data_IF_063895036744
#
_entry.id   IF_063895036744
#
_cell.length_a   1.000
_cell.length_b   1.000
_cell.length_c   1.000
_cell.angle_alpha   90.00
_cell.angle_beta   90.00
_cell.angle_gamma   90.00
#
_symmetry.space_group_name_H-M   'P 1'
#
loop_
_entity.id
_entity.type
_entity.pdbx_description
1 polymer ?
#
# COMPACT_ATOMS: atom_id res chain seq x y z
N UNK A 1 1.22 -36.64 16.02
CA UNK A 1 1.88 -35.52 16.81
C UNK A 1 2.54 -34.92 15.49
N UNK A 2 2.79 -35.09 14.51
CA UNK A 2 3.16 -34.32 13.09
C UNK A 2 1.92 -33.35 12.46
N UNK A 3 0.82 -34.18 12.67
CA UNK A 3 -0.43 -32.75 12.55
C UNK A 3 -1.02 -31.89 13.51
N UNK A 4 -0.41 -32.01 14.60
CA UNK A 4 -0.70 -31.25 15.86
C UNK A 4 0.02 -30.11 15.38
N UNK A 5 1.70 -30.23 15.16
CA UNK A 5 2.37 -29.76 15.07
C UNK A 5 2.13 -28.96 14.11
N UNK A 6 2.05 -29.47 12.75
CA UNK A 6 1.41 -28.66 11.35
C UNK A 6 0.33 -27.64 11.53
N UNK A 7 -0.93 -27.99 12.14
CA UNK A 7 -2.24 -27.54 12.48
C UNK A 7 -1.34 -26.00 13.42
N UNK A 8 -0.83 -26.15 14.22
CA UNK A 8 -0.87 -25.31 15.44
C UNK A 8 0.23 -24.03 14.83
N UNK A 9 1.28 -24.69 13.52
CA UNK A 9 2.15 -23.97 13.22
C UNK A 9 1.50 -23.07 12.44
N UNK A 10 0.56 -23.69 11.46
CA UNK A 10 -0.01 -22.85 10.21
C UNK A 10 -0.90 -21.91 11.15
N UNK A 11 -2.04 -22.11 12.42
CA UNK A 11 -2.39 -21.28 13.19
C UNK A 11 -1.48 -19.80 13.20
N UNK A 12 -0.35 -20.15 13.93
CA UNK A 12 0.40 -19.22 14.23
C UNK A 12 0.96 -18.37 13.33
N UNK A 13 1.07 -18.65 11.66
CA UNK A 13 1.54 -17.94 10.53
C UNK A 13 -0.32 -17.36 9.64
N UNK A 14 -0.89 -17.93 10.00
CA UNK A 14 -2.15 -17.94 9.58
C UNK A 14 -2.73 -16.33 10.20
N UNK A 15 -2.76 -16.44 11.59
CA UNK A 15 -3.68 -15.52 12.42
C UNK A 15 -2.85 -13.92 12.36
N UNK A 16 -1.55 -13.67 12.60
CA UNK A 16 -0.96 -12.39 12.51
C UNK A 16 -1.15 -12.19 11.05
N UNK A 17 -1.39 -12.97 10.11
CA UNK A 17 -1.28 -12.42 8.26
C UNK A 17 -2.80 -12.19 7.88
N UNK A 18 -3.74 -12.53 9.12
CA UNK A 18 -5.48 -11.94 8.90
C UNK A 18 -5.35 -10.76 9.51
N UNK A 19 -5.23 -10.79 10.89
CA UNK A 19 -5.24 -9.33 11.97
C UNK A 19 -4.21 -7.82 10.91
N UNK A 20 -3.06 -8.54 10.54
CA UNK A 20 -2.45 -7.35 9.76
C UNK A 20 -3.25 -6.86 8.61
N UNK A 21 -4.20 -7.83 7.73
CA UNK A 21 -4.74 -7.12 6.63
C UNK A 21 -6.31 -6.87 7.26
N UNK A 22 -6.91 -7.12 7.90
CA UNK A 22 -7.86 -6.94 8.07
C UNK A 22 -7.58 -5.24 9.25
N UNK A 23 -6.80 -4.95 9.59
CA UNK A 23 -6.41 -3.93 10.32
C UNK A 23 -5.61 -2.92 9.30
N UNK A 24 -5.18 -3.36 7.84
CA UNK A 24 -4.73 -2.31 7.07
C UNK A 24 -6.06 -2.16 6.41
N UNK A 25 -6.51 -2.77 5.82
CA UNK A 25 -7.89 -2.23 5.42
C UNK A 25 -8.90 -1.12 6.10
N UNK A 26 -8.75 -1.45 7.27
CA UNK A 26 -9.87 -0.38 7.75
C UNK A 26 -8.79 1.32 8.17
N UNK A 27 -7.48 0.67 8.27
CA UNK A 27 -6.89 2.02 8.32
C UNK A 27 -6.46 2.99 6.78
N UNK A 28 -6.65 2.19 5.92
CA UNK A 28 -6.46 2.71 4.20
C UNK A 28 -7.81 2.88 4.02
N UNK A 29 -9.08 2.88 4.39
CA UNK A 29 -9.96 3.19 3.91
C UNK A 29 -10.18 4.23 4.52
N UNK A 30 -9.96 5.13 5.91
CA UNK A 30 -10.21 6.18 6.28
C UNK A 30 -9.05 6.56 6.20
N UNK A 31 -7.66 6.44 6.05
CA UNK A 31 -7.07 7.54 5.57
C UNK A 31 -7.11 8.01 4.24
N UNK A 32 -7.43 7.55 3.32
CA UNK A 32 -8.31 7.60 2.04
C UNK A 32 -9.95 8.42 2.01
N UNK A 33 -10.34 8.42 2.81
CA UNK A 33 -11.48 9.08 3.15
C UNK A 33 -10.74 11.07 3.78
N UNK A 34 -10.39 10.65 4.86
CA UNK A 34 -9.39 11.60 5.50
C UNK A 34 -8.89 12.67 4.25
N UNK A 35 -7.96 12.21 3.86
CA UNK A 35 -7.14 12.67 2.83
C UNK A 35 -7.83 13.19 1.87
N UNK A 36 -8.76 12.69 1.01
CA UNK A 36 -9.86 13.37 0.63
C UNK A 36 -10.42 14.54 0.68
N UNK A 37 -10.92 14.50 2.23
CA UNK A 37 -11.83 15.63 2.38
C UNK A 37 -10.80 16.82 2.94
N UNK A 38 -9.46 16.55 3.58
CA UNK A 38 -8.77 17.34 4.08
C UNK A 38 -7.25 17.51 3.94
N UNK A 39 -6.86 17.13 2.73
CA UNK A 39 -5.40 17.58 2.48
C UNK A 39 -5.89 17.44 1.15
N UNK A 40 -6.64 16.94 0.22
CA UNK A 40 -6.76 17.19 -1.42
C UNK A 40 -7.30 18.48 -1.84
N UNK A 41 -8.15 18.94 -1.07
CA UNK A 41 -8.68 20.46 -1.21
C UNK A 41 -7.49 21.08 -1.31
N UNK A 42 -6.34 21.30 -0.75
CA UNK A 42 -5.35 22.32 0.24
C UNK A 42 -4.33 22.08 -1.16
N UNK A 43 -4.04 20.55 -1.90
CA UNK A 43 -3.39 19.97 -2.75
C UNK A 43 -3.24 20.70 -3.81
N UNK A 44 -4.65 20.95 -4.35
CA UNK A 44 -5.23 20.93 -5.77
C UNK A 44 -5.12 22.88 -5.89
N UNK A 45 -5.07 23.50 -4.31
CA UNK A 45 -4.54 25.15 -4.50
C UNK A 45 -2.95 24.93 -4.26
N UNK A 46 -1.93 24.05 -4.64
CA UNK A 46 -1.11 24.08 -4.55
C UNK A 46 -0.12 24.26 -2.93
N UNK A 47 -1.29 24.29 -1.81
CA UNK A 47 -0.84 24.15 -0.37
C UNK A 47 -0.74 22.55 0.24
N UNK A 48 0.56 21.91 0.30
CA UNK A 48 1.28 21.08 0.78
C UNK A 48 1.62 20.84 2.26
N UNK A 49 0.27 20.71 3.30
CA UNK A 49 0.66 20.36 4.53
C UNK A 49 1.87 19.55 5.27
N UNK A 50 2.95 19.83 4.82
CA UNK A 50 3.93 18.98 5.16
C UNK A 50 3.73 18.04 6.46
N UNK A 51 3.37 18.89 7.90
CA UNK A 51 2.76 17.51 8.94
C UNK A 51 1.71 17.27 8.17
N UNK A 52 0.71 17.62 8.26
CA UNK A 52 -0.45 16.87 8.23
C UNK A 52 -0.23 15.61 7.30
N UNK A 53 0.91 15.70 5.87
CA UNK A 53 1.13 14.21 4.69
C UNK A 53 2.07 13.54 5.30
N UNK A 54 3.00 13.75 6.16
CA UNK A 54 3.88 13.22 6.67
C UNK A 54 3.41 11.88 7.54
N UNK A 55 2.15 12.23 8.51
CA UNK A 55 1.79 11.62 9.79
C UNK A 55 0.94 10.66 8.99
N UNK A 56 0.24 11.11 8.04
CA UNK A 56 -0.68 10.16 7.26
C UNK A 56 0.08 9.27 6.55
N UNK A 57 1.19 9.55 5.70
CA UNK A 57 2.15 8.85 5.46
C UNK A 57 2.74 7.94 6.24
N UNK A 58 2.84 8.07 7.64
CA UNK A 58 3.43 7.32 8.94
C UNK A 58 2.44 6.12 9.21
N UNK A 59 1.39 6.92 9.34
CA UNK A 59 0.12 5.79 9.80
C UNK A 59 -0.28 4.62 8.83
N UNK A 60 -0.32 4.95 6.84
CA UNK A 60 0.07 4.52 5.95
C UNK A 60 1.00 3.01 5.88
N UNK A 61 2.15 3.26 6.28
CA UNK A 61 3.38 2.37 6.35
C UNK A 61 3.60 1.95 7.62
N UNK A 62 2.98 2.24 8.47
CA UNK A 62 3.02 1.82 10.15
C UNK A 62 2.70 0.35 10.06
N UNK A 63 1.55 0.05 9.72
CA UNK A 63 1.44 -1.96 9.83
C UNK A 63 2.20 -2.49 8.68
N UNK A 64 2.49 -2.20 6.88
CA UNK A 64 3.36 -3.10 6.75
C UNK A 64 4.99 -3.08 7.49
N UNK A 65 5.41 -2.13 8.27
CA UNK A 65 6.70 -2.16 8.67
C UNK A 65 6.36 -3.14 10.11
N UNK A 66 5.39 -3.16 10.29
CA UNK A 66 5.21 -3.91 11.61
C UNK A 66 5.24 -5.23 11.05
N UNK A 67 4.40 -5.28 9.72
CA UNK A 67 4.17 -6.71 9.25
C UNK A 67 5.97 -7.26 8.70
N UNK A 68 6.63 -6.42 8.74
CA UNK A 68 8.20 -6.86 8.33
C UNK A 68 8.89 -8.02 9.66
N UNK A 69 8.75 -8.16 10.69
CA UNK A 69 9.16 -8.87 11.68
C UNK A 69 8.18 -9.64 12.34
N UNK A 70 6.16 -9.25 12.17
CA UNK A 70 5.20 -9.80 12.81
C UNK A 70 4.74 -11.11 11.75
N UNK A 71 4.64 -11.03 10.57
CA UNK A 71 4.46 -11.73 9.49
C UNK A 71 5.24 -12.57 8.50
N UNK A 72 4.83 -13.66 7.92
CA UNK A 72 5.63 -14.25 7.24
C UNK A 72 5.10 -13.65 5.66
N UNK A 73 5.98 -12.93 5.32
CA UNK A 73 6.08 -12.55 3.96
C UNK A 73 6.33 -13.08 2.97
N UNK A 74 5.77 -13.10 1.89
CA UNK A 74 6.57 -13.49 0.42
C UNK A 74 7.42 -12.44 -0.04
N UNK A 75 8.59 -12.93 -0.64
CA UNK A 75 9.65 -12.08 -0.47
C UNK A 75 10.24 -10.85 -1.79
N UNK A 76 8.71 -10.20 -2.63
CA UNK A 76 8.31 -9.10 -3.28
C UNK A 76 7.54 -8.57 -2.62
N UNK A 77 6.65 -8.69 -1.62
CA UNK A 77 5.78 -7.78 -0.56
C UNK A 77 6.68 -7.65 0.56
N UNK A 78 7.86 -8.31 0.74
CA UNK A 78 8.78 -7.41 1.87
C UNK A 78 9.61 -6.90 1.30
N UNK A 79 10.19 -7.13 0.05
CA UNK A 79 10.81 -5.54 -0.62
C UNK A 79 9.66 -4.32 -0.71
N UNK A 80 8.59 -4.62 -0.63
CA UNK A 80 7.96 -3.92 -1.44
C UNK A 80 7.41 -3.05 0.27
N UNK A 81 7.36 -3.53 0.94
CA UNK A 81 7.36 -2.86 2.23
C UNK A 81 8.77 -2.37 3.27
N UNK A 82 9.84 -2.84 2.42
CA UNK A 82 11.19 -2.12 2.78
C UNK A 82 11.08 -0.86 2.13
N UNK A 83 11.00 -1.10 0.67
CA UNK A 83 10.73 -0.25 0.01
C UNK A 83 9.90 1.51 0.27
N UNK A 84 8.43 1.11 0.62
CA UNK A 84 7.89 2.32 1.35
C UNK A 84 8.43 2.39 2.69
N UNK A 85 8.38 1.52 3.45
CA UNK A 85 9.71 2.22 4.97
C UNK A 85 10.38 3.28 4.31
N UNK A 86 11.53 3.24 3.43
CA UNK A 86 12.57 4.04 2.91
C UNK A 86 11.97 5.00 2.34
N UNK A 87 11.08 4.93 1.62
CA UNK A 87 10.26 5.95 1.19
C UNK A 87 9.61 7.00 2.51
N UNK A 88 8.84 6.49 2.97
CA UNK A 88 8.42 7.37 4.56
C UNK A 88 9.74 7.91 5.05
N UNK A 89 10.56 7.38 5.10
CA UNK A 89 11.94 8.02 6.10
C UNK A 89 12.41 9.21 5.21
N UNK A 90 12.58 8.79 3.80
CA UNK A 90 13.16 9.64 2.89
C UNK A 90 11.74 11.03 3.05
N UNK A 91 10.71 10.70 2.31
CA UNK A 91 9.90 11.92 2.60
C UNK A 91 9.81 12.86 4.09
N UNK A 92 10.25 12.02 5.16
CA UNK A 92 10.34 13.22 6.39
C UNK A 92 11.21 14.10 6.03
N UNK A 93 12.30 13.93 5.25
CA UNK A 93 13.53 14.97 5.19
C UNK A 93 12.96 15.84 3.71
N UNK A 94 11.90 15.78 3.24
CA UNK A 94 11.30 16.81 2.21
C UNK A 94 10.21 17.72 2.52
N UNK A 95 10.66 18.60 1.98
CA UNK A 95 9.21 19.97 1.71
C UNK A 95 8.48 19.26 0.41
N UNK A 96 7.06 19.06 1.29
CA UNK A 96 6.13 18.85 -0.53
C UNK A 96 5.64 19.83 -0.75
N UNK A 97 6.35 21.61 -0.67
CA UNK A 97 5.55 22.42 -1.44
C UNK A 97 6.92 22.54 -2.39
N UNK A 98 7.76 22.37 -2.24
CA UNK A 98 9.16 22.79 -2.78
C UNK A 98 10.00 21.37 -3.56
N UNK A 99 9.55 20.14 -3.13
CA UNK A 99 10.16 19.12 -3.59
C UNK A 99 9.47 17.96 -4.73
N UNK A 100 10.03 18.01 -5.88
CA UNK A 100 8.97 17.27 -6.67
C UNK A 100 9.07 15.58 -6.49
N UNK A 101 9.82 14.91 -5.69
CA UNK A 101 9.67 13.64 -5.43
C UNK A 101 8.86 13.46 -4.06
N UNK A 102 8.75 14.19 -3.29
CA UNK A 102 7.77 14.11 -1.91
C UNK A 102 6.56 14.42 -2.59
N UNK A 103 6.05 15.30 -3.71
CA UNK A 103 4.65 15.17 -4.19
C UNK A 103 4.34 13.64 -4.97
N UNK A 104 5.53 13.37 -5.65
CA UNK A 104 5.11 11.85 -6.35
C UNK A 104 5.35 10.65 -5.39
N UNK A 105 5.32 10.96 -4.24
CA UNK A 105 5.62 9.73 -3.30
C UNK A 105 3.68 10.15 -2.44
N UNK A 106 3.52 11.43 -2.67
CA UNK A 106 2.28 11.39 -1.68
C UNK A 106 1.18 11.25 -2.99
N UNK A 107 1.31 11.53 -4.25
CA UNK A 107 0.48 11.05 -5.11
C UNK A 107 0.09 9.48 -5.03
N UNK A 108 1.56 8.43 -4.95
CA UNK A 108 1.32 7.22 -5.17
C UNK A 108 0.55 6.42 -3.87
N UNK A 109 1.24 7.50 -2.70
CA UNK A 109 0.69 6.82 -1.67
C UNK A 109 -1.15 7.13 -1.24
N UNK A 110 -1.77 8.22 -1.88
CA UNK A 110 -2.85 8.29 -1.97
C UNK A 110 -3.80 7.75 -2.81
N UNK A 111 -3.34 7.51 -4.24
CA UNK A 111 -3.87 6.41 -5.14
C UNK A 111 -3.95 5.21 -4.63
N UNK A 112 -2.66 4.72 -4.09
CA UNK A 112 -2.45 3.35 -3.61
C UNK A 112 -3.55 3.17 -1.97
N UNK A 113 -4.01 4.45 -1.31
CA UNK A 113 -5.01 3.91 -0.46
C UNK A 113 -6.05 3.19 -1.08
N UNK A 114 -6.60 3.84 -1.96
CA UNK A 114 -8.07 3.65 -2.34
C UNK A 114 -8.27 1.84 -2.90
N UNK A 115 -6.92 1.55 -2.61
CA UNK A 115 -6.91 -0.06 -2.58
C UNK A 115 -6.93 -0.81 -1.40
N UNK A 116 -7.79 -0.20 -0.62
CA UNK A 116 -8.27 -0.58 0.75
C UNK A 116 -8.83 -2.63 1.05
N UNK A 117 -9.92 -2.28 0.09
CA UNK A 117 -10.43 -3.81 -0.37
C UNK A 117 -9.92 -4.87 -0.71
N UNK A 118 -8.56 -4.61 -1.20
CA UNK A 118 -7.39 -5.76 -1.51
C UNK A 118 -7.24 -6.24 -0.40
N UNK A 119 -6.48 -5.65 0.69
CA UNK A 119 -6.13 -6.23 2.28
C UNK A 119 -7.47 -6.75 2.75
N UNK A 120 -8.68 -6.23 2.73
CA UNK A 120 -9.49 -7.37 3.54
C UNK A 120 -9.83 -7.94 2.94
N UNK A 121 -9.92 -8.36 1.27
CA UNK A 121 -10.66 -9.84 0.72
C UNK A 121 -8.99 -11.00 1.09
N UNK A 122 -7.75 -10.42 0.96
CA UNK A 122 -6.62 -11.28 1.68
C UNK A 122 -7.00 -11.64 2.96
N UNK A 123 -7.32 -10.31 4.06
CA UNK A 123 -7.51 -11.31 5.31
C UNK A 123 -8.59 -12.00 5.22
N UNK A 124 -10.18 -12.01 5.09
CA UNK A 124 -10.87 -12.83 4.65
C UNK A 124 -11.54 -13.78 4.00
N UNK A 125 -10.01 -14.11 3.25
CA UNK A 125 -10.40 -15.60 2.45
C UNK A 125 -10.48 -16.46 2.80
N UNK A 126 -9.45 -16.64 3.61
CA UNK A 126 -9.60 -18.21 4.89
C UNK A 126 -11.00 -18.51 5.27
N UNK A 127 -12.03 -17.64 5.28
CA UNK A 127 -13.36 -18.02 6.00
C UNK A 127 -14.25 -18.08 4.51
N UNK A 128 -14.54 -19.61 4.99
CA UNK A 128 -15.86 -20.28 3.78
C UNK A 128 -17.28 -19.65 4.19
N UNK A 129 -17.41 -19.34 5.40
CA UNK A 129 -18.75 -18.18 5.77
C UNK A 129 -19.09 -17.06 4.94
N UNK A 130 -17.62 -16.61 4.50
CA UNK A 130 -17.95 -15.17 3.79
C UNK A 130 -17.77 -15.68 2.24
N UNK A 131 -17.41 -17.01 1.52
CA UNK A 131 -17.03 -17.32 0.19
C UNK A 131 -18.20 -16.23 -0.95
N UNK A 132 -19.74 -16.17 -0.61
CA UNK A 132 -20.22 -15.77 -1.95
C UNK A 132 -19.69 -14.27 -1.42
N UNK A 133 -19.99 -13.68 -0.43
CA UNK A 133 -19.42 -12.11 -0.56
C UNK A 133 -18.05 -11.68 -0.91
N UNK A 134 -17.23 -12.94 -0.49
CA UNK A 134 -15.96 -12.38 -0.80
C UNK A 134 -15.64 -12.72 -2.52
N UNK A 135 -16.52 -13.37 -3.12
CA UNK A 135 -16.57 -13.59 -4.87
C UNK A 135 -17.24 -12.39 -5.35
N UNK A 136 -18.05 -11.80 -4.82
CA UNK A 136 -18.47 -10.68 -4.79
C UNK A 136 -17.73 -9.41 -5.17
N UNK A 137 -17.14 -9.60 -3.79
CA UNK A 137 -16.12 -8.42 -3.46
C UNK A 137 -14.75 -8.67 -4.31
N UNK A 138 -14.10 -10.07 -4.91
CA UNK A 138 -12.92 -9.81 -5.62
C UNK A 138 -13.21 -9.39 -6.97
N UNK A 139 -14.22 -9.48 -7.42
CA UNK A 139 -14.97 -8.89 -9.01
C UNK A 139 -14.33 -7.37 -9.09
N UNK A 140 -15.01 -6.78 -8.02
CA UNK A 140 -15.06 -5.46 -7.97
C UNK A 140 -13.36 -5.08 -7.53
N UNK A 141 -12.92 -5.22 -6.44
CA UNK A 141 -11.47 -4.66 -6.35
C UNK A 141 -10.53 -4.57 -7.04
N UNK A 142 -10.47 -6.00 -8.12
CA UNK A 142 -9.45 -6.45 -8.82
C UNK A 142 -9.38 -5.05 -9.95
N UNK A 143 -10.99 -4.30 -10.22
CA UNK A 143 -10.58 -3.45 -11.04
C UNK A 143 -10.84 -2.37 -10.73
N UNK A 144 -10.57 -1.64 -9.20
CA UNK A 144 -10.45 -0.75 -8.59
C UNK A 144 -8.85 -0.73 -8.53
N UNK A 145 -8.57 -1.82 -8.21
CA UNK A 145 -7.05 -1.97 -8.01
C UNK A 145 -6.00 -1.72 -9.27
N UNK A 146 -7.03 -2.38 -10.41
CA UNK A 146 -6.27 -2.34 -11.59
C UNK A 146 -6.21 -0.73 -12.48
N UNK A 147 -7.35 0.05 -11.61
CA UNK A 147 -7.65 1.36 -12.31
C UNK A 147 -6.42 1.96 -11.38
N UNK A 148 -6.48 2.04 -10.39
CA UNK A 148 -5.24 2.65 -9.45
C UNK A 148 -3.98 2.24 -9.75
N UNK A 149 -3.69 0.98 -9.92
CA UNK A 149 -2.35 1.07 -10.82
C UNK A 149 -1.80 1.69 -12.02
N UNK A 150 -3.04 1.70 -12.91
CA UNK A 150 -2.42 2.35 -13.97
C UNK A 150 -2.35 3.56 -14.00
N UNK A 151 -3.59 4.17 -12.88
CA UNK A 151 -3.32 5.96 -12.84
C UNK A 151 -2.17 6.32 -12.04
N UNK A 152 -1.51 5.14 -10.92
CA UNK A 152 -0.32 5.50 -10.41
C UNK A 152 0.58 5.52 -11.66
N UNK A 153 0.83 4.46 -11.88
CA UNK A 153 2.21 4.15 -13.01
C UNK A 153 2.36 5.46 -13.79
N UNK A 154 1.24 5.93 -14.57
CA UNK A 154 1.02 6.91 -15.42
C UNK A 154 1.18 8.31 -14.68
N UNK A 155 1.38 8.44 -13.74
CA UNK A 155 1.57 9.55 -13.39
C UNK A 155 2.97 9.73 -12.80
N UNK A 156 3.32 8.50 -12.31
CA UNK A 156 4.85 8.38 -12.24
C UNK A 156 5.77 8.45 -13.37
N UNK A 157 5.27 7.82 -14.53
CA UNK A 157 6.29 8.15 -16.01
C UNK A 157 6.13 9.16 -16.20
N UNK A 158 4.94 10.00 -16.08
CA UNK A 158 4.61 11.02 -17.21
C UNK A 158 5.48 12.38 -15.83
N UNK A 159 5.56 12.15 -14.18
CA UNK A 159 5.86 13.15 -13.97
C UNK A 159 7.37 13.49 -13.42
N UNK A 160 8.12 12.09 -13.47
CA UNK A 160 9.40 11.61 -13.57
C UNK A 160 10.22 12.71 -13.71
N UNK A 161 11.25 13.09 -13.56
CA UNK A 161 11.94 13.77 -13.51
C UNK A 161 13.72 13.41 -13.19
N UNK A 162 14.52 12.89 -14.28
CA UNK A 162 15.90 12.14 -13.90
C UNK A 162 17.02 13.73 -13.67
N UNK A 163 16.18 15.03 -13.99
CA UNK A 163 17.64 16.17 -13.50
C UNK A 163 17.23 16.46 -12.06
N UNK A 164 16.29 15.83 -11.20
CA UNK A 164 16.17 15.96 -9.35
C UNK A 164 17.50 15.44 -9.16
N UNK A 165 17.73 15.61 -8.15
CA UNK A 165 18.56 14.40 -7.18
C UNK A 165 17.78 13.45 -6.48
N UNK A 166 18.37 12.39 -6.54
CA UNK A 166 17.40 11.36 -5.78
C UNK A 166 16.64 10.66 -6.38
N UNK A 167 16.47 11.02 -7.86
CA UNK A 167 15.45 10.28 -8.70
C UNK A 167 15.48 9.12 -9.01
N UNK A 168 16.74 8.63 -9.23
CA UNK A 168 16.80 7.23 -9.69
C UNK A 168 16.95 6.08 -8.34
N UNK A 169 17.23 6.79 -6.64
CA UNK A 169 17.02 6.33 -5.77
C UNK A 169 15.45 6.03 -5.94
N UNK A 170 14.90 6.87 -5.87
CA UNK A 170 13.11 6.76 -5.88
C UNK A 170 12.44 5.99 -7.31
N UNK A 171 13.21 6.38 -7.97
CA UNK A 171 12.68 5.16 -9.59
C UNK A 171 12.86 3.79 -9.22
N UNK A 172 13.82 3.33 -8.18
CA UNK A 172 14.20 1.72 -8.02
C UNK A 172 13.33 1.41 -7.11
N UNK A 173 13.14 2.23 -5.72
CA UNK A 173 11.87 1.77 -4.93
C UNK A 173 10.55 1.62 -5.52
N UNK A 174 10.03 2.57 -6.28
CA UNK A 174 8.67 3.04 -7.37
C UNK A 174 8.58 1.36 -7.70
N UNK A 175 10.04 0.60 -8.39
CA UNK A 175 10.06 -0.43 -9.36
C UNK A 175 9.55 -1.54 -8.76
N UNK A 176 10.12 -1.91 -7.06
CA UNK A 176 9.80 -2.74 -6.59
C UNK A 176 8.69 -2.72 -6.10
N UNK A 177 7.83 -1.67 -5.95
CA UNK A 177 6.38 -1.78 -5.21
C UNK A 177 5.37 -1.96 -6.17
N UNK A 178 5.83 -1.81 -7.58
CA UNK A 178 5.33 -1.78 -8.83
C UNK A 178 5.23 -3.49 -9.49
N UNK A 179 6.42 -4.24 -8.94
CA UNK A 179 6.51 -5.26 -9.32
C UNK A 179 5.58 -6.76 -8.57
N UNK A 180 5.59 -5.99 -7.14
CA UNK A 180 4.24 -6.74 -6.20
C UNK A 180 3.03 -6.20 -6.35
N UNK A 181 2.65 -5.21 -6.59
CA UNK A 181 1.83 -5.14 -7.42
C UNK A 181 0.58 -5.93 -8.68
N UNK A 182 1.81 -5.57 -9.70
CA UNK A 182 1.37 -6.85 -10.56
C UNK A 182 1.26 -8.36 -10.60
N UNK A 183 2.32 -8.84 -9.48
CA UNK A 183 2.08 -10.20 -9.27
C UNK A 183 0.43 -10.43 -8.41
N UNK A 184 0.22 -9.24 -7.43
CA UNK A 184 -1.08 -9.69 -6.74
C UNK A 184 -2.00 -8.87 -7.67
N UNK A 185 -1.85 -8.12 -8.75
CA UNK A 185 -3.14 -8.15 -10.11
C UNK A 185 -3.01 -9.34 -10.46
N UNK A 186 -1.78 -10.24 -10.88
CA UNK A 186 -2.33 -11.33 -11.36
C UNK A 186 -2.77 -12.18 -10.83
N UNK A 187 -2.64 -12.42 -9.69
CA UNK A 187 -2.89 -13.50 -8.62
C UNK A 187 -4.94 -13.14 -8.65
N UNK A 188 -5.06 -11.76 -8.53
CA UNK A 188 -6.54 -11.71 -8.64
C UNK A 188 -6.91 -11.70 -9.83
N UNK A 189 -6.86 -11.90 -11.07
CA UNK A 189 -8.06 -11.80 -11.68
C UNK A 189 -7.65 -13.74 -12.47
N UNK A 190 -6.32 -14.41 -11.91
CA UNK A 190 -6.30 -15.88 -11.83
C UNK A 190 -7.43 -16.51 -11.01
#
# INVERSE_FOLDING_TARGET
MESIYYLVGHYYTLKPYVIKNVTKSAYLFLLFIFSSLCIIPSVIYGDYNNTLIKVCGSLYVSNDFCALFHVKLNNTTKLHHIATSILLFYSWTLDFNENHIAKLIFFYTYISSANFGVNLFLGLRFFEEYKRFLNSLKNIIKHIYLVSFIVNVLLQFYFIDFTVSGTYIYAILISLIIVDDIYLLKWLYN
#
